data_IF_597696212303
#
_entry.id   IF_597696212303
#
_cell.length_a   1.000
_cell.length_b   1.000
_cell.length_c   1.000
_cell.angle_alpha   90.00
_cell.angle_beta   90.00
_cell.angle_gamma   90.00
#
_symmetry.space_group_name_H-M   'P 1'
#
loop_
_entity.id
_entity.type
_entity.pdbx_description
1 polymer ?
#
# COMPACT_ATOMS: atom_id res chain seq x y z
N UNK A 1 19.89 -10.70 -1.85
CA UNK A 1 20.81 -9.65 -1.35
C UNK A 1 22.09 -9.88 -2.51
N UNK A 2 22.18 -9.31 -3.25
CA UNK A 2 23.49 -9.31 -3.49
C UNK A 2 24.22 -8.13 -3.95
N UNK A 3 24.61 -7.26 -3.18
CA UNK A 3 25.64 -5.71 -3.36
C UNK A 3 26.36 -5.81 -4.21
N UNK A 4 26.25 -5.98 -5.20
CA UNK A 4 28.19 -5.61 -5.60
C UNK A 4 28.57 -4.44 -5.55
N UNK A 5 28.91 -3.32 -4.82
CA UNK A 5 29.38 -2.14 -4.81
C UNK A 5 31.20 -2.49 -5.51
N UNK A 6 31.08 -2.38 -6.99
CA UNK A 6 31.98 -2.77 -7.57
C UNK A 6 32.33 -1.97 -8.90
N UNK A 7 33.54 -1.32 -9.68
CA UNK A 7 33.41 -1.33 -10.99
C UNK A 7 33.19 -2.33 -11.78
N UNK A 8 32.43 -2.42 -12.43
CA UNK A 8 32.14 -3.54 -13.51
C UNK A 8 34.38 -4.47 -14.07
N UNK A 9 34.10 -5.66 -14.40
CA UNK A 9 34.82 -6.48 -14.61
C UNK A 9 35.98 -5.78 -15.79
N UNK A 10 34.90 -6.31 -16.70
CA UNK A 10 34.74 -5.95 -18.30
C UNK A 10 33.73 -5.46 -19.12
N UNK A 11 34.07 -4.79 -20.14
CA UNK A 11 32.54 -4.37 -21.28
C UNK A 11 32.13 -5.33 -22.06
N UNK A 12 30.83 -5.40 -21.64
CA UNK A 12 29.96 -6.53 -22.36
C UNK A 12 29.77 -7.66 -20.96
N UNK A 13 30.40 -7.73 -19.94
CA UNK A 13 29.85 -8.71 -18.89
C UNK A 13 28.15 -8.16 -18.89
N UNK A 14 28.05 -9.71 -17.83
CA UNK A 14 26.54 -9.91 -17.70
C UNK A 14 26.12 -10.26 -16.29
N UNK A 15 25.10 -9.66 -15.95
CA UNK A 15 25.13 -9.71 -14.10
C UNK A 15 23.53 -10.46 -14.66
N UNK A 16 22.96 -12.01 -14.02
CA UNK A 16 21.97 -12.35 -14.12
C UNK A 16 21.47 -12.19 -12.50
N UNK A 17 19.98 -11.71 -12.61
CA UNK A 17 19.07 -11.53 -11.73
C UNK A 17 17.91 -12.00 -11.67
N UNK A 18 17.64 -12.65 -10.25
CA UNK A 18 16.47 -13.58 -9.75
C UNK A 18 15.82 -13.00 -8.35
N UNK A 19 14.71 -12.95 -8.48
CA UNK A 19 13.98 -12.64 -7.23
C UNK A 19 13.47 -13.83 -6.53
N UNK A 20 13.76 -13.47 -5.22
CA UNK A 20 12.83 -14.70 -4.27
C UNK A 20 12.05 -15.59 -4.83
N UNK A 21 11.12 -16.17 -3.81
CA UNK A 21 9.61 -16.78 -3.93
C UNK A 21 8.89 -15.94 -3.17
N UNK A 22 7.72 -15.48 -4.07
CA UNK A 22 6.75 -14.66 -3.59
C UNK A 22 7.41 -12.97 -4.10
N UNK A 23 8.21 -12.84 -4.82
CA UNK A 23 8.21 -11.61 -5.70
C UNK A 23 8.50 -11.74 -7.01
N UNK A 24 8.05 -10.62 -7.69
CA UNK A 24 7.94 -10.95 -9.21
C UNK A 24 9.38 -9.85 -10.12
N UNK A 25 9.51 -10.04 -10.91
CA UNK A 25 10.42 -8.95 -11.48
C UNK A 25 10.42 -8.15 -12.16
N UNK A 26 10.43 -7.16 -12.59
CA UNK A 26 10.24 -6.05 -12.93
C UNK A 26 11.21 -4.88 -14.27
N UNK A 27 11.14 -5.26 -15.23
CA UNK A 27 12.31 -4.50 -15.50
C UNK A 27 13.22 -6.27 -16.04
N UNK A 28 14.31 -6.19 -16.80
CA UNK A 28 14.97 -6.53 -17.94
C UNK A 28 16.11 -7.53 -16.20
N UNK A 29 16.06 -8.92 -16.31
CA UNK A 29 16.78 -9.58 -15.30
C UNK A 29 17.88 -9.96 -15.57
N UNK A 30 18.73 -9.08 -16.90
CA UNK A 30 20.22 -9.06 -16.56
C UNK A 30 20.47 -7.23 -16.77
N UNK A 31 22.09 -6.96 -16.23
CA UNK A 31 22.05 -6.18 -16.08
C UNK A 31 23.37 -6.01 -17.20
N UNK A 32 24.15 -5.38 -17.86
CA UNK A 32 25.09 -5.43 -18.44
C UNK A 32 26.39 -3.95 -18.30
N UNK A 33 27.56 -4.65 -18.12
CA UNK A 33 28.71 -3.37 -18.53
C UNK A 33 28.40 -2.82 -19.35
N UNK A 34 28.49 -1.63 -19.79
CA UNK A 34 28.52 -0.51 -20.53
C UNK A 34 30.13 -0.09 -21.06
N UNK A 35 29.85 0.27 -22.10
CA UNK A 35 31.60 0.63 -22.34
C UNK A 35 32.25 2.24 -21.27
N UNK A 36 31.02 2.84 -21.10
CA UNK A 36 31.49 4.23 -20.00
C UNK A 36 32.13 3.46 -18.59
N UNK A 37 31.83 2.26 -18.14
CA UNK A 37 32.39 1.48 -17.36
C UNK A 37 31.15 1.34 -15.87
N UNK A 38 30.09 1.59 -16.46
CA UNK A 38 28.82 1.70 -15.61
C UNK A 38 28.05 0.89 -15.89
N UNK A 39 27.41 -0.28 -15.00
CA UNK A 39 26.17 -1.23 -15.81
C UNK A 39 24.61 -0.43 -15.37
N UNK A 40 24.35 -1.49 -16.44
CA UNK A 40 22.50 -0.76 -16.82
C UNK A 40 21.80 -1.35 -15.55
N UNK A 41 20.64 -0.30 -15.46
CA UNK A 41 20.03 -0.34 -14.04
C UNK A 41 19.16 -1.81 -13.88
N UNK A 42 19.48 -2.35 -12.84
CA UNK A 42 19.32 -3.92 -12.44
C UNK A 42 17.64 -3.71 -12.19
N UNK A 43 16.93 -4.91 -12.53
CA UNK A 43 15.52 -5.23 -12.04
C UNK A 43 15.39 -5.00 -11.31
N UNK A 44 14.12 -4.44 -10.79
CA UNK A 44 13.22 -4.45 -9.31
C UNK A 44 12.48 -5.79 -8.90
N UNK A 45 12.51 -6.13 -7.85
CA UNK A 45 11.73 -7.22 -7.19
C UNK A 45 10.71 -6.62 -6.67
N UNK A 46 9.18 -6.82 -7.24
CA UNK A 46 8.24 -6.21 -6.20
C UNK A 46 7.79 -7.47 -5.95
N UNK A 47 7.36 -7.47 -4.40
CA UNK A 47 6.44 -8.29 -3.40
C UNK A 47 5.10 -8.29 -4.35
N UNK A 48 4.66 -9.86 -4.40
CA UNK A 48 3.47 -10.31 -4.59
C UNK A 48 2.80 -10.61 -3.14
N UNK A 49 1.31 -10.21 -3.19
CA UNK A 49 0.35 -10.13 -2.52
C UNK A 49 -0.56 -11.11 -3.02
N UNK A 50 -0.70 -12.33 -2.77
CA UNK A 50 -1.43 -13.48 -3.21
C UNK A 50 -3.17 -12.39 -3.08
N UNK A 51 -3.35 -12.38 -1.76
CA UNK A 51 -4.41 -11.31 -1.46
C UNK A 51 -4.23 -9.55 -1.49
N UNK A 52 -4.57 -8.89 -2.98
CA UNK A 52 -4.62 -7.40 -2.92
C UNK A 52 -5.00 -6.64 -2.08
N UNK A 53 -4.03 -5.61 -1.68
CA UNK A 53 -3.75 -4.68 -0.58
C UNK A 53 -4.91 -3.68 -1.17
N UNK A 54 -5.78 -3.22 -0.42
CA UNK A 54 -7.09 -2.29 -0.61
C UNK A 54 -6.67 -0.91 -0.28
N UNK A 55 -7.59 0.05 -0.69
CA UNK A 55 -7.70 1.26 -0.06
C UNK A 55 -6.31 1.92 -0.81
N UNK A 56 -5.94 1.83 -1.34
CA UNK A 56 -4.33 2.35 -1.78
C UNK A 56 -3.08 1.57 -1.05
N UNK A 57 -3.15 0.69 -0.28
CA UNK A 57 -2.26 0.10 0.59
C UNK A 57 -1.07 -0.68 -0.75
N UNK A 58 -0.06 -0.82 -0.18
CA UNK A 58 0.96 -1.21 -1.03
C UNK A 58 1.60 -2.50 -0.59
N UNK A 59 1.80 -3.58 -1.28
CA UNK A 59 2.27 -5.25 -1.39
C UNK A 59 3.89 -4.90 -0.78
N UNK A 60 4.61 -4.76 0.41
CA UNK A 60 5.93 -4.65 1.09
C UNK A 60 6.24 -5.66 1.01
N UNK A 61 5.74 -6.65 1.17
CA UNK A 61 6.59 -8.44 1.26
C UNK A 61 5.44 -8.95 1.04
N UNK A 62 6.30 -10.20 0.84
CA UNK A 62 4.94 -11.28 0.61
C UNK A 62 3.92 -11.62 1.55
N UNK A 63 2.25 -11.81 1.27
CA UNK A 63 1.41 -11.47 2.02
C UNK A 63 1.32 -10.51 2.93
N UNK A 64 2.28 -8.67 2.79
CA UNK A 64 2.24 -8.25 4.11
C UNK A 64 2.01 -6.48 3.11
N UNK A 65 0.92 -5.78 3.64
CA UNK A 65 0.35 -4.66 3.22
C UNK A 65 0.58 -3.87 3.76
N UNK A 66 1.59 -2.59 3.48
CA UNK A 66 2.22 -1.14 4.20
C UNK A 66 0.78 -0.33 3.74
N UNK A 67 0.15 0.03 4.67
CA UNK A 67 -1.34 0.60 4.64
C UNK A 67 -1.10 2.30 4.70
N UNK A 68 -2.15 3.11 3.85
CA UNK A 68 -1.73 4.65 4.00
C UNK A 68 -2.30 4.94 5.40
N UNK A 69 -2.56 6.30 5.98
CA UNK A 69 -2.64 6.31 6.85
C UNK A 69 -4.59 6.68 7.07
N UNK A 70 -4.85 6.28 7.99
CA UNK A 70 -6.22 5.87 8.47
C UNK A 70 -6.93 4.67 7.90
N UNK A 71 -5.74 3.71 7.20
CA UNK A 71 -6.12 1.74 7.28
C UNK A 71 -5.61 1.19 7.80
N UNK A 72 -6.07 -0.17 8.20
CA UNK A 72 -5.35 -0.82 8.93
C UNK A 72 -5.88 -2.26 8.67
N UNK A 73 -5.25 -3.40 9.07
CA UNK A 73 -5.63 -4.55 8.64
C UNK A 73 -4.75 -5.33 7.37
N UNK A 74 -4.49 -6.74 7.59
CA UNK A 74 -3.48 -7.72 6.80
C UNK A 74 -3.78 -7.00 5.38
N UNK A 75 -5.10 -6.54 4.91
CA UNK A 75 -5.19 -5.98 3.36
C UNK A 75 -5.11 -4.43 3.31
N UNK A 76 -5.56 -3.74 4.66
CA UNK A 76 -5.93 -2.39 4.65
C UNK A 76 -7.32 -1.74 4.32
N UNK A 77 -8.05 -2.87 4.81
CA UNK A 77 -9.33 -3.34 4.57
C UNK A 77 -10.35 -2.07 5.89
N UNK A 78 -9.58 -2.23 6.86
CA UNK A 78 -10.06 -1.15 7.68
C UNK A 78 -9.80 -0.29 8.32
N UNK A 79 -10.93 0.69 8.67
CA UNK A 79 -10.77 2.21 8.12
C UNK A 79 -10.35 2.54 9.61
N UNK A 80 -9.77 3.60 9.74
CA UNK A 80 -9.30 3.98 11.42
C UNK A 80 -9.50 5.35 11.66
N UNK A 81 -9.91 5.62 12.33
CA UNK A 81 -10.62 6.40 13.13
C UNK A 81 -10.24 7.46 14.29
N UNK A 82 -9.47 8.26 14.33
CA UNK A 82 -8.67 9.19 15.37
C UNK A 82 -9.34 9.92 16.27
N UNK A 83 -10.35 9.82 16.12
CA UNK A 83 -11.87 10.32 17.44
C UNK A 83 -13.22 8.79 17.20
N UNK A 84 -12.86 8.23 18.32
CA UNK A 84 -14.53 7.18 17.84
C UNK A 84 -15.29 7.43 17.69
N UNK A 85 -16.35 6.79 16.86
CA UNK A 85 -17.14 7.19 16.38
C UNK A 85 -18.27 6.84 17.57
N UNK A 86 -19.10 7.93 17.85
CA UNK A 86 -20.27 8.18 19.07
C UNK A 86 -21.42 7.79 18.69
N UNK A 87 -22.30 7.34 19.75
CA UNK A 87 -23.34 7.37 19.49
C UNK A 87 -24.26 5.62 18.41
N UNK A 88 -23.10 4.60 18.47
CA UNK A 88 -22.94 3.64 18.43
C UNK A 88 -22.72 3.30 16.63
N UNK A 89 -21.97 5.00 16.15
CA UNK A 89 -21.33 4.71 14.92
C UNK A 89 -20.12 3.91 14.59
N UNK A 90 -20.12 3.53 13.16
CA UNK A 90 -19.29 2.85 12.51
C UNK A 90 -18.38 3.84 12.03
N UNK A 91 -17.00 3.18 12.04
CA UNK A 91 -15.66 3.87 11.14
C UNK A 91 -15.83 3.59 9.62
N UNK A 92 -16.41 4.06 8.70
CA UNK A 92 -16.04 3.26 7.55
C UNK A 92 -15.34 3.77 6.78
N UNK A 93 -14.81 5.60 6.67
CA UNK A 93 -13.54 5.84 6.39
C UNK A 93 -12.46 6.53 7.21
N UNK A 94 -11.34 6.73 6.65
CA UNK A 94 -10.38 7.78 7.50
C UNK A 94 -11.19 8.63 8.38
N UNK A 95 -11.47 9.46 9.55
CA UNK A 95 -11.88 10.15 10.26
C UNK A 95 -13.50 10.05 9.64
N UNK A 96 -14.36 9.46 9.24
CA UNK A 96 -15.76 10.01 8.94
C UNK A 96 -16.66 8.53 9.33
N UNK A 97 -17.18 8.55 10.76
CA UNK A 97 -18.25 7.82 10.52
C UNK A 97 -19.45 7.82 9.72
N UNK A 98 -19.93 6.53 9.76
CA UNK A 98 -21.90 6.27 9.74
C UNK A 98 -22.25 6.08 11.13
N UNK A 99 -22.95 7.51 10.94
CA UNK A 99 -24.40 7.60 12.23
C UNK A 99 -25.17 6.93 11.97
N UNK A 100 -25.95 6.11 12.98
CA UNK A 100 -27.09 5.44 13.28
C UNK A 100 -28.02 6.61 13.35
N UNK A 101 -29.10 6.33 12.82
CA UNK A 101 -30.46 6.71 12.67
C UNK A 101 -30.50 8.01 13.86
N UNK A 102 -30.79 9.30 13.38
CA UNK A 102 -30.70 9.99 14.21
C UNK A 102 -29.78 11.19 14.89
N UNK A 103 -28.92 10.65 14.26
CA UNK A 103 -27.21 10.94 14.61
C UNK A 103 -26.59 11.88 13.20
N UNK A 104 -25.95 12.68 13.17
CA UNK A 104 -25.11 13.35 12.11
C UNK A 104 -23.65 13.60 12.90
N UNK A 105 -23.15 14.31 11.64
CA UNK A 105 -21.51 14.66 11.90
C UNK A 105 -20.70 14.31 11.91
N UNK A 106 -19.38 14.15 11.61
CA UNK A 106 -17.78 13.26 11.45
C UNK A 106 -18.10 12.17 12.35
N UNK A 107 -17.81 12.22 13.58
CA UNK A 107 -17.74 11.38 14.55
C UNK A 107 -19.57 11.14 15.38
N UNK A 108 -20.78 11.46 14.60
CA UNK A 108 -21.85 10.98 15.05
C UNK A 108 -22.59 11.76 16.50
N UNK A 109 -21.62 12.74 16.79
CA UNK A 109 -21.66 13.57 18.24
C UNK A 109 -23.36 14.05 18.11
N UNK A 110 -23.39 14.59 16.75
CA UNK A 110 -25.18 15.58 16.93
C UNK A 110 -26.28 14.87 16.22
N UNK A 111 -27.15 15.04 16.94
CA UNK A 111 -28.90 14.86 16.58
C UNK A 111 -29.32 15.52 15.37
N UNK A 112 -29.64 14.54 14.43
CA UNK A 112 -30.12 14.90 13.66
C UNK A 112 -31.83 15.53 14.19
N UNK A 113 -31.73 17.56 13.11
CA UNK A 113 -32.36 18.12 13.88
C UNK A 113 -34.07 17.21 13.08
N UNK A 114 -35.00 16.22 13.14
CA UNK A 114 -35.91 16.07 12.00
C UNK A 114 -36.58 17.35 12.08
N UNK A 115 -36.49 18.51 10.75
CA UNK A 115 -37.11 19.32 10.57
C UNK A 115 -38.08 18.91 9.09
N UNK A 116 -39.35 18.28 9.43
CA UNK A 116 -40.37 18.86 8.63
C UNK A 116 -40.81 18.03 7.47
N UNK A 117 -41.23 16.86 7.28
CA UNK A 117 -42.10 16.46 5.88
C UNK A 117 -43.30 16.31 6.47
N UNK A 118 -44.15 17.03 6.52
CA UNK A 118 -45.79 17.05 6.32
C UNK A 118 -45.94 17.92 4.97
N UNK A 119 -46.73 18.13 4.37
CA UNK A 119 -47.46 18.40 3.29
C UNK A 119 -48.88 18.91 3.49
#
# INVERSE_FOLDING_TARGET
MGWFGGQCYQFGDVALYSCFGGYTMEGIGRSRCLENGTWTPPPTCRAICILPCLNGGRCVAPYRCECPTGWTGTRCHSAVCSSPCLNNGRCIRPNRCHCSPGWTGNDCSRKRKSGYHRF
#
